data_IF_551151236353
#
_entry.id   IF_551151236353
#
_cell.length_a   1.000
_cell.length_b   1.000
_cell.length_c   1.000
_cell.angle_alpha   90.00
_cell.angle_beta   90.00
_cell.angle_gamma   90.00
#
_symmetry.space_group_name_H-M   'P 1'
#
loop_
_entity.id
_entity.type
_entity.pdbx_description
1 polymer ?
#
# COMPACT_ATOMS: atom_id res chain seq x y z
N UNK A 1 5.35 -4.36 -17.53
CA UNK A 1 4.58 -4.62 -16.44
C UNK A 1 4.58 -3.37 -15.36
N UNK A 2 3.10 -3.80 -15.03
CA UNK A 2 2.65 -2.70 -13.98
C UNK A 2 2.74 -3.24 -12.78
N UNK A 3 3.33 -1.95 -12.12
CA UNK A 3 3.73 -1.77 -10.68
C UNK A 3 2.89 -1.69 -10.48
N UNK A 4 2.10 -2.33 -8.79
CA UNK A 4 1.03 -2.07 -8.34
C UNK A 4 1.24 -1.55 -6.56
N UNK A 5 0.09 -1.44 -6.00
CA UNK A 5 0.00 -1.17 -4.92
C UNK A 5 -0.62 -1.68 -3.73
N UNK A 6 -0.07 -1.84 -2.41
CA UNK A 6 -0.78 -2.49 -1.28
C UNK A 6 -0.94 -1.41 -0.20
N UNK A 7 -2.34 -1.53 0.29
CA UNK A 7 -2.21 -0.34 1.68
C UNK A 7 -3.11 -0.98 2.12
N UNK A 8 -2.54 -0.46 3.39
CA UNK A 8 -2.91 -1.57 4.54
C UNK A 8 -3.01 -0.57 6.10
N UNK A 9 -4.55 -0.84 6.73
CA UNK A 9 -5.22 -0.10 7.51
C UNK A 9 -5.78 -0.62 8.60
N UNK A 10 -5.33 -0.05 9.94
CA UNK A 10 -5.85 -0.70 10.95
C UNK A 10 -7.86 -1.12 10.77
N UNK A 11 -8.61 0.11 9.94
CA UNK A 11 -9.70 0.23 10.03
C UNK A 11 -10.15 0.22 8.03
N UNK A 12 -11.29 -1.02 8.46
CA UNK A 12 -11.77 -1.31 6.97
C UNK A 12 -12.33 -0.09 6.31
N UNK A 13 -13.02 0.59 6.68
CA UNK A 13 -13.72 1.93 6.31
C UNK A 13 -12.39 3.06 5.82
N UNK A 14 -11.82 3.00 6.31
CA UNK A 14 -10.17 4.05 5.95
C UNK A 14 -9.62 3.43 4.48
N UNK A 15 -9.81 2.15 5.23
CA UNK A 15 -9.01 1.54 3.53
C UNK A 15 -9.63 1.54 2.42
N UNK A 16 -11.26 1.05 2.45
CA UNK A 16 -11.89 1.25 1.48
C UNK A 16 -12.16 2.61 1.01
N UNK A 17 -11.75 3.69 1.65
CA UNK A 17 -12.27 5.25 1.36
C UNK A 17 -10.83 5.66 0.70
N UNK A 18 -9.84 5.22 0.88
CA UNK A 18 -8.69 5.40 0.26
C UNK A 18 -8.52 4.86 -1.23
N UNK A 19 -8.84 3.41 -1.17
CA UNK A 19 -9.45 2.92 -2.34
C UNK A 19 -10.20 3.58 -3.67
N UNK A 20 -10.73 4.29 -2.97
CA UNK A 20 -12.17 4.87 -3.40
C UNK A 20 -11.21 5.84 -4.10
N UNK A 21 -10.67 6.92 -3.62
CA UNK A 21 -10.42 7.81 -3.91
C UNK A 21 -9.09 7.88 -4.80
N UNK A 22 -8.55 6.56 -4.86
CA UNK A 22 -7.11 6.11 -5.75
C UNK A 22 -7.96 5.56 -7.69
N UNK A 23 -9.18 5.14 -7.06
CA UNK A 23 -9.56 4.80 -8.10
C UNK A 23 -10.02 5.88 -9.29
N UNK A 24 -10.15 7.49 -8.59
CA UNK A 24 -10.89 8.17 -9.70
C UNK A 24 -9.62 8.56 -10.39
N UNK A 25 -8.32 8.15 -10.04
CA UNK A 25 -6.80 8.96 -10.97
C UNK A 25 -6.37 7.24 -10.88
N UNK A 26 -6.14 6.53 -10.95
CA UNK A 26 -5.83 5.04 -11.07
C UNK A 26 -6.48 3.81 -10.91
N UNK A 27 -7.24 3.76 -12.18
CA UNK A 27 -7.92 2.91 -11.92
C UNK A 27 -7.81 1.98 -12.95
N UNK A 28 -6.36 1.85 -13.76
CA UNK A 28 -5.77 0.82 -14.55
C UNK A 28 -4.99 0.39 -13.64
N UNK A 29 -4.46 0.75 -12.06
CA UNK A 29 -3.53 0.17 -11.13
C UNK A 29 -4.01 -0.77 -10.62
N UNK A 30 -3.51 -1.75 -10.42
CA UNK A 30 -4.07 -2.92 -9.60
C UNK A 30 -3.40 -2.70 -7.96
N UNK A 31 -4.38 -1.85 -7.13
CA UNK A 31 -4.09 -2.12 -5.66
C UNK A 31 -4.84 -2.59 -5.01
N UNK A 32 -4.47 -3.53 -3.85
CA UNK A 32 -4.86 -4.35 -2.79
C UNK A 32 -5.46 -3.44 -1.76
N UNK A 33 -5.97 -3.88 -1.05
CA UNK A 33 -6.58 -2.93 0.40
C UNK A 33 -6.66 -3.54 1.16
N UNK A 34 -6.37 -3.66 2.36
CA UNK A 34 -6.60 -4.37 3.63
C UNK A 34 -6.52 -3.42 4.83
N UNK A 35 -8.31 -3.53 5.15
CA UNK A 35 -8.64 -2.39 6.40
C UNK A 35 -9.17 -3.30 7.75
N UNK A 36 -8.49 -3.88 9.00
CA UNK A 36 -9.47 -3.96 9.88
C UNK A 36 -9.13 -4.91 10.47
N UNK A 37 -8.81 -6.00 11.43
CA UNK A 37 -9.38 -7.48 11.31
C UNK A 37 -10.53 -7.93 10.43
N UNK A 38 -11.63 -7.25 10.20
CA UNK A 38 -12.71 -7.09 9.51
C UNK A 38 -13.39 -6.52 9.45
N UNK A 39 -14.55 -6.33 8.86
CA UNK A 39 -15.60 -4.97 8.56
C UNK A 39 -15.95 -4.01 9.78
N UNK A 40 -15.44 -4.57 11.17
CA UNK A 40 -16.24 -4.12 11.84
C UNK A 40 -15.40 -3.84 13.43
N UNK A 41 -14.26 -4.71 13.21
CA UNK A 41 -12.64 -4.94 13.90
C UNK A 41 -11.39 -4.19 13.71
N UNK A 42 -11.42 -3.40 14.71
CA UNK A 42 -9.93 -2.78 14.03
C UNK A 42 -8.44 -3.34 14.26
N UNK A 43 -7.44 -3.24 13.60
CA UNK A 43 -6.41 -3.99 13.71
C UNK A 43 -5.77 -4.22 12.80
N UNK A 44 -4.64 -5.11 12.48
CA UNK A 44 -4.00 -5.53 11.34
C UNK A 44 -3.46 -7.09 11.34
N UNK A 45 -3.05 -7.72 10.82
CA UNK A 45 -3.27 -8.89 10.47
C UNK A 45 -2.24 -9.60 9.75
N UNK A 46 -1.12 -10.36 10.20
CA UNK A 46 0.13 -10.55 9.60
C UNK A 46 -0.50 -11.88 8.46
N UNK A 47 -1.19 -12.75 8.73
CA UNK A 47 -2.13 -13.48 7.59
C UNK A 47 -2.41 -12.68 6.93
N UNK A 48 -3.13 -12.16 7.09
CA UNK A 48 -4.11 -11.17 6.02
C UNK A 48 -3.16 -10.77 4.97
N UNK A 49 -2.23 -9.79 5.71
CA UNK A 49 -0.70 -9.01 4.87
C UNK A 49 -0.75 -9.53 4.00
N UNK A 50 0.35 -11.19 4.25
CA UNK A 50 0.74 -12.00 3.73
C UNK A 50 -0.33 -12.62 2.46
N UNK A 51 -1.22 -12.99 2.73
CA UNK A 51 -2.08 -13.59 1.88
C UNK A 51 -2.44 -13.12 0.74
N UNK A 52 -2.44 -10.95 1.25
CA UNK A 52 -3.00 -10.38 -0.06
C UNK A 52 -1.82 -10.53 -1.19
N UNK A 53 -0.61 -9.84 -0.28
CA UNK A 53 0.80 -9.87 -1.23
C UNK A 53 1.22 -11.31 -1.72
N UNK A 54 1.01 -12.55 -1.53
CA UNK A 54 1.09 -13.68 -2.56
C UNK A 54 -0.11 -13.88 -3.17
N UNK A 55 -1.28 -13.29 -2.88
CA UNK A 55 -2.45 -13.20 -4.25
C UNK A 55 -2.35 -12.20 -5.50
N UNK A 56 -1.73 -11.38 -4.98
CA UNK A 56 -1.34 -10.41 -5.57
C UNK A 56 -0.28 -10.55 -7.51
N UNK A 57 -1.17 -9.93 -8.27
CA UNK A 57 -0.86 -10.36 -9.64
C UNK A 57 0.52 -9.67 -9.86
N UNK A 58 1.09 -8.74 -9.57
CA UNK A 58 2.45 -8.29 -9.03
C UNK A 58 3.22 -9.13 -8.44
N UNK A 59 4.42 -8.47 -9.29
CA UNK A 59 5.47 -9.39 -8.35
C UNK A 59 6.46 -8.15 -7.67
N UNK A 60 6.31 -7.02 -7.80
CA UNK A 60 6.75 -5.25 -7.51
C UNK A 60 5.87 -4.42 -6.83
N UNK A 61 6.30 -4.82 -5.35
CA UNK A 61 4.19 -3.70 -4.88
C UNK A 61 5.02 -2.68 -4.19
N UNK A 62 4.28 -1.78 -4.25
CA UNK A 62 4.34 -0.29 -3.08
C UNK A 62 3.24 -0.49 -1.99
N UNK A 63 3.96 -0.22 -1.27
CA UNK A 63 3.15 -0.52 -0.06
C UNK A 63 3.10 0.70 1.13
N UNK A 64 1.84 0.73 1.59
CA UNK A 64 1.65 1.91 2.04
C UNK A 64 1.07 1.80 3.64
N UNK A 65 0.96 2.27 4.69
CA UNK A 65 0.54 1.90 5.77
C UNK A 65 0.00 3.20 7.10
N UNK A 66 -0.94 3.21 7.36
CA UNK A 66 -1.48 4.21 8.37
C UNK A 66 -0.39 4.15 9.59
N UNK A 67 -0.58 3.27 10.92
CA UNK A 67 0.08 3.55 11.74
C UNK A 67 1.35 2.37 12.08
N UNK A 68 2.21 2.47 13.06
CA UNK A 68 3.44 2.08 12.91
C UNK A 68 3.46 0.36 13.54
N UNK A 69 2.40 0.36 14.11
CA UNK A 69 2.35 -1.30 14.59
C UNK A 69 1.60 -2.04 13.00
N UNK A 70 1.35 -1.76 12.18
CA UNK A 70 0.54 -1.78 10.67
C UNK A 70 2.15 -2.19 9.76
N UNK A 71 3.24 -1.12 9.88
CA UNK A 71 4.44 -2.05 9.73
C UNK A 71 5.17 -2.70 10.26
N UNK A 72 5.05 -3.31 11.69
CA UNK A 72 5.72 -4.81 11.86
C UNK A 72 5.08 -5.77 11.29
N UNK A 73 3.45 -5.91 11.38
CA UNK A 73 3.13 -6.80 10.16
C UNK A 73 3.48 -7.13 9.25
N UNK A 74 3.88 -5.53 7.96
CA UNK A 74 4.10 -5.94 6.95
C UNK A 74 5.69 -6.20 6.55
N UNK A 75 6.10 -5.86 7.48
CA UNK A 75 7.85 -5.91 7.55
C UNK A 75 7.84 -7.55 7.21
N UNK A 76 7.42 -8.22 8.11
CA UNK A 76 7.31 -9.65 8.54
C UNK A 76 6.87 -10.39 7.41
N UNK A 77 5.50 -9.71 6.89
CA UNK A 77 5.34 -10.64 5.58
C UNK A 77 6.15 -10.52 4.49
N UNK A 78 7.27 -9.35 4.47
CA UNK A 78 8.05 -8.76 3.51
C UNK A 78 9.06 -9.76 3.47
N UNK A 79 9.38 -10.26 4.67
CA UNK A 79 10.46 -11.26 4.80
C UNK A 79 10.47 -12.69 4.83
N UNK A 80 8.51 -12.75 4.22
CA UNK A 80 8.58 -14.47 4.14
C UNK A 80 7.61 -14.77 2.37
N UNK A 81 7.48 -13.21 1.76
CA UNK A 81 7.01 -13.11 0.41
C UNK A 81 8.86 -13.07 0.04
N UNK A 82 8.16 -13.78 -1.72
CA UNK A 82 9.56 -14.14 -2.79
C UNK A 82 9.38 -12.48 -3.22
N UNK A 83 8.50 -11.69 -3.24
CA UNK A 83 8.25 -10.66 -3.79
C UNK A 83 8.81 -9.11 -3.43
N UNK A 84 9.09 -8.42 -4.38
CA UNK A 84 9.79 -7.88 -4.26
C UNK A 84 9.25 -6.37 -3.58
N UNK A 85 9.32 -5.93 -2.44
CA UNK A 85 8.15 -5.00 -2.10
C UNK A 85 8.90 -4.17 -0.91
N UNK A 86 8.56 -2.80 -1.14
CA UNK A 86 9.02 -0.99 -1.18
C UNK A 86 8.07 -0.93 -0.25
N UNK A 87 8.24 -0.55 0.94
CA UNK A 87 7.09 0.03 2.05
C UNK A 87 7.98 1.35 2.27
N UNK A 88 6.76 2.46 2.30
CA UNK A 88 6.91 3.87 2.32
C UNK A 88 6.35 4.44 3.70
N UNK A 89 7.50 5.58 4.52
CA UNK A 89 7.13 6.02 5.45
C UNK A 89 6.22 7.01 5.14
N UNK A 90 5.21 7.28 4.70
CA UNK A 90 4.75 8.71 4.19
C UNK A 90 2.93 8.99 4.82
N UNK A 91 2.18 9.84 4.45
CA UNK A 91 1.21 10.26 5.15
C UNK A 91 0.33 8.79 4.37
N UNK A 92 -0.64 8.49 4.76
CA UNK A 92 -1.32 7.44 4.00
C UNK A 92 -1.98 7.36 2.96
N UNK A 93 -2.75 8.67 2.88
CA UNK A 93 -3.45 9.09 1.89
C UNK A 93 -2.80 9.87 1.00
N UNK A 94 -2.13 10.90 1.47
CA UNK A 94 -1.25 11.54 -0.21
C UNK A 94 -0.52 11.00 -0.14
N UNK A 95 0.22 9.87 0.62
CA UNK A 95 1.53 8.97 -0.37
C UNK A 95 0.91 7.47 -1.47
N UNK A 96 -0.09 6.98 -0.92
CA UNK A 96 -0.93 6.49 -1.60
C UNK A 96 -1.29 7.16 -2.75
N UNK A 97 -2.26 7.84 -3.05
CA UNK A 97 -2.80 8.48 -4.09
C UNK A 97 -1.47 9.15 -4.99
N UNK A 98 -0.62 9.87 -4.09
CA UNK A 98 0.50 10.32 -5.01
C UNK A 98 1.54 9.14 -5.87
N UNK A 99 1.91 7.84 -6.02
CA UNK A 99 2.04 6.56 -6.18
C UNK A 99 1.42 6.27 -7.09
N UNK A 100 0.26 6.12 -6.90
CA UNK A 100 -1.09 5.55 -7.39
C UNK A 100 -1.25 6.77 -8.85
N UNK A 101 -1.47 7.78 -8.53
CA UNK A 101 -1.36 8.64 -9.95
C UNK A 101 -0.30 8.76 -10.51
N UNK A 102 0.82 8.46 -10.46
CA UNK A 102 1.66 8.80 -11.08
C UNK A 102 2.06 7.10 -12.16
N UNK A 103 1.61 5.92 -11.16
CA UNK A 103 1.68 4.90 -11.77
C UNK A 103 0.77 4.63 -12.87
N UNK A 104 -0.20 5.31 -13.08
CA UNK A 104 -1.31 5.62 -13.93
C UNK A 104 -1.16 6.21 -14.92
N UNK A 105 0.17 7.22 -15.06
CA UNK A 105 0.56 7.80 -15.95
C UNK A 105 1.99 7.11 -16.40
N UNK A 106 2.31 6.55 -16.08
CA UNK A 106 3.66 5.48 -16.59
C UNK A 106 4.63 5.81 -16.05
N UNK A 107 4.96 6.59 -14.80
CA UNK A 107 5.83 7.78 -13.98
C UNK A 107 6.83 6.16 -13.77
N UNK A 108 8.27 6.20 -13.67
CA UNK A 108 9.61 5.09 -13.50
C UNK A 108 9.15 4.88 -11.65
N UNK A 109 9.45 4.27 -10.89
CA UNK A 109 9.54 4.15 -9.43
C UNK A 109 10.74 4.91 -8.98
N UNK A 110 11.34 5.03 -9.27
CA UNK A 110 12.61 5.88 -8.96
C UNK A 110 12.42 7.53 -8.99
N UNK A 111 11.44 7.44 -10.01
CA UNK A 111 10.57 9.52 -10.08
C UNK A 111 9.63 9.26 -8.92
N UNK A 112 8.65 8.50 -8.36
CA UNK A 112 7.88 8.09 -7.41
C UNK A 112 8.45 8.48 -6.30
N UNK A 113 9.50 7.88 -6.00
CA UNK A 113 10.19 7.87 -4.76
C UNK A 113 10.83 9.00 -4.36
N UNK A 114 11.34 9.56 -5.75
CA UNK A 114 12.00 11.33 -5.35
C UNK A 114 10.86 12.03 -4.79
N UNK A 115 9.43 11.85 -5.62
CA UNK A 115 7.96 12.68 -4.80
C UNK A 115 7.61 12.04 -3.28
N UNK A 116 7.70 10.54 -3.11
CA UNK A 116 7.56 10.21 -1.50
C UNK A 116 8.50 10.78 -0.75
N UNK A 117 10.16 11.67 -0.78
CA UNK A 117 10.61 12.25 -0.55
C UNK A 117 10.28 13.14 0.25
N UNK A 118 9.41 13.76 -0.60
CA UNK A 118 9.39 15.26 0.07
C UNK A 118 8.00 15.19 0.82
N UNK A 119 7.29 13.91 1.18
CA UNK A 119 6.31 13.87 2.05
C UNK A 119 6.53 12.85 3.00
N UNK A 120 7.85 12.40 2.84
CA UNK A 120 8.13 11.04 4.07
C UNK A 120 8.14 11.85 5.71
N UNK A 121 7.66 11.44 6.25
CA UNK A 121 7.80 11.15 7.71
C UNK A 121 8.35 10.34 8.49
N UNK A 122 8.59 10.79 9.88
CA UNK A 122 9.38 9.31 11.32
C UNK A 122 7.92 8.73 11.65
N UNK A 123 7.94 7.41 11.24
CA UNK A 123 6.40 7.57 11.70
C UNK A 123 6.57 5.84 12.77
#
# INVERSE_FOLDING_TARGET
>A
MTKTGIIISHVYEIAKGINRLIQEVAGDVDIEVIGGLSETEIGTSFDSILEAINKHPSDNLLAFYDLGSAKMNLDMAKELSDKSITIYDVPIVEGAYTAAALLQAGVTQEAIEEQLKEIQIDK
#
